data_IF_079368764761
#
_entry.id   IF_079368764761
#
_cell.length_a   1.000
_cell.length_b   1.000
_cell.length_c   1.000
_cell.angle_alpha   90.00
_cell.angle_beta   90.00
_cell.angle_gamma   90.00
#
_symmetry.space_group_name_H-M   'P 1'
#
loop_
_entity.id
_entity.type
_entity.pdbx_description
1 polymer ?
#
# COMPACT_ATOMS: atom_id res chain seq x y z
N UNK A 1 36.41 26.14 11.15
CA UNK A 1 35.99 25.69 10.14
C UNK A 1 36.07 26.95 9.55
N UNK A 2 35.70 27.95 8.41
CA UNK A 2 35.54 28.79 7.90
C UNK A 2 33.94 29.10 7.51
N UNK A 3 33.65 29.99 8.35
CA UNK A 3 31.98 30.82 8.32
C UNK A 3 31.69 30.69 7.48
N UNK A 4 32.12 30.84 5.97
CA UNK A 4 31.82 31.90 5.15
C UNK A 4 30.85 30.53 3.99
N UNK A 5 30.09 31.31 3.80
CA UNK A 5 28.96 30.59 3.60
C UNK A 5 29.06 31.06 1.91
N UNK A 6 29.69 31.61 1.10
CA UNK A 6 30.13 32.72 -0.02
C UNK A 6 31.73 32.51 -0.72
N UNK A 7 32.53 31.86 0.08
CA UNK A 7 33.81 31.24 -0.63
C UNK A 7 33.96 29.64 -1.04
N UNK A 8 32.69 29.61 -1.25
CA UNK A 8 31.95 28.40 -2.40
C UNK A 8 31.50 28.73 -3.88
N UNK A 9 31.46 30.08 -4.48
CA UNK A 9 30.93 30.59 -5.64
C UNK A 9 31.78 30.39 -6.75
N UNK A 10 33.28 30.48 -6.64
CA UNK A 10 34.37 31.08 -7.49
C UNK A 10 35.57 29.55 -7.71
N UNK A 11 35.96 29.68 -8.80
CA UNK A 11 36.84 27.88 -9.03
C UNK A 11 37.29 28.00 -8.08
N UNK A 12 38.44 28.97 -7.31
CA UNK A 12 39.53 29.47 -6.31
C UNK A 12 38.52 28.85 -4.88
N UNK A 13 37.29 29.14 -4.72
CA UNK A 13 36.57 28.65 -3.46
C UNK A 13 36.98 26.59 -3.50
N UNK A 14 36.56 26.03 -4.85
CA UNK A 14 36.89 25.04 -5.14
C UNK A 14 38.03 23.97 -4.70
N UNK A 15 39.12 24.93 -5.60
CA UNK A 15 40.59 24.63 -5.81
C UNK A 15 41.12 24.73 -4.16
N UNK A 16 40.43 25.63 -3.15
CA UNK A 16 41.30 25.85 -1.95
C UNK A 16 40.98 24.32 -1.06
N UNK A 17 39.10 23.42 -1.61
CA UNK A 17 38.72 22.49 -0.51
C UNK A 17 39.40 21.23 -1.19
N UNK A 18 39.63 21.44 -2.54
CA UNK A 18 40.39 20.20 -3.53
C UNK A 18 42.01 19.76 -2.87
N UNK A 19 42.53 20.55 -2.54
CA UNK A 19 43.82 20.99 -2.18
C UNK A 19 43.98 20.28 -0.77
N UNK A 20 42.65 21.13 0.12
CA UNK A 20 42.82 20.69 1.72
C UNK A 20 42.70 19.17 2.15
N UNK A 21 41.89 18.55 0.53
CA UNK A 21 41.51 16.86 0.90
C UNK A 21 42.22 15.70 0.76
N UNK A 22 43.53 16.09 -0.08
CA UNK A 22 44.31 15.88 -0.61
C UNK A 22 44.13 14.81 -1.83
N UNK A 23 42.98 15.46 -2.73
CA UNK A 23 42.14 14.61 -3.96
C UNK A 23 43.77 14.71 -4.91
N UNK A 24 43.87 13.43 -5.44
CA UNK A 24 44.72 13.61 -6.40
C UNK A 24 44.54 14.22 -7.89
N UNK A 25 45.82 15.45 -7.75
CA UNK A 25 45.52 15.70 -9.52
C UNK A 25 45.00 15.50 -10.46
N UNK A 26 45.15 14.09 -10.62
CA UNK A 26 44.84 13.09 -11.69
C UNK A 26 43.16 13.11 -11.96
N UNK A 27 42.91 14.07 -10.98
CA UNK A 27 41.32 13.79 -11.18
C UNK A 27 40.57 14.79 -11.95
N UNK A 28 39.76 14.65 -13.42
CA UNK A 28 39.15 15.82 -14.14
C UNK A 28 38.35 16.52 -13.14
N UNK A 29 38.94 17.65 -12.14
CA UNK A 29 37.94 17.95 -11.13
C UNK A 29 36.96 19.41 -12.09
N UNK A 30 37.42 19.07 -12.95
CA UNK A 30 36.30 20.26 -13.61
C UNK A 30 34.80 19.59 -13.97
N UNK A 31 34.69 18.23 -14.14
CA UNK A 31 34.00 17.40 -14.17
C UNK A 31 33.10 16.85 -12.85
N UNK A 32 33.37 17.20 -11.81
CA UNK A 32 33.01 17.11 -10.75
C UNK A 32 33.58 15.87 -9.41
N UNK A 33 32.63 14.88 -8.90
CA UNK A 33 33.00 14.40 -7.37
C UNK A 33 32.79 12.55 -8.14
N UNK A 34 33.53 11.66 -7.83
CA UNK A 34 33.20 10.35 -7.62
C UNK A 34 32.34 10.26 -6.30
N UNK A 35 31.68 9.10 -6.39
CA UNK A 35 30.62 8.41 -5.68
C UNK A 35 31.70 8.16 -4.12
N UNK A 36 32.94 7.94 -4.02
CA UNK A 36 33.78 7.55 -3.10
C UNK A 36 34.50 9.41 -2.68
N UNK A 37 34.80 10.83 -3.29
CA UNK A 37 35.12 11.63 -3.31
C UNK A 37 33.80 12.51 -2.16
N UNK A 38 32.54 11.86 -2.32
CA UNK A 38 31.84 13.12 -2.32
C UNK A 38 31.36 12.38 -1.12
N UNK A 39 31.45 10.87 -0.59
CA UNK A 39 30.89 10.34 0.55
C UNK A 39 32.06 10.90 1.24
N UNK A 40 33.52 10.92 1.34
CA UNK A 40 34.53 11.69 2.01
C UNK A 40 34.35 13.01 2.33
N UNK A 41 33.99 13.49 1.66
CA UNK A 41 33.68 15.31 1.75
C UNK A 41 32.41 15.67 2.62
N UNK A 42 31.56 14.77 2.40
CA UNK A 42 30.42 14.86 3.25
C UNK A 42 30.20 13.97 4.59
N UNK A 43 30.61 13.21 4.53
CA UNK A 43 30.81 12.17 5.70
C UNK A 43 29.76 11.13 5.51
N UNK A 44 28.97 11.42 4.26
CA UNK A 44 27.41 10.27 4.05
C UNK A 44 27.84 9.21 3.63
N UNK A 45 27.05 8.30 3.96
CA UNK A 45 28.11 6.79 3.36
C UNK A 45 27.76 6.53 1.91
N UNK A 46 28.94 6.10 1.44
CA UNK A 46 28.83 5.74 -0.17
C UNK A 46 27.76 5.23 -0.73
N UNK A 47 27.52 4.07 -0.12
CA UNK A 47 25.80 3.55 -0.49
C UNK A 47 24.58 4.47 -0.52
N UNK A 48 24.68 5.28 0.17
CA UNK A 48 23.55 6.31 -0.06
C UNK A 48 23.25 7.30 -0.95
N UNK A 49 24.65 7.47 -1.02
CA UNK A 49 24.87 8.69 -2.61
C UNK A 49 25.02 7.64 -4.07
N UNK A 50 25.28 6.21 -3.76
CA UNK A 50 25.24 5.66 -5.00
C UNK A 50 23.71 5.11 -5.15
N UNK A 51 22.77 4.56 -4.47
CA UNK A 51 21.64 4.93 -4.43
C UNK A 51 20.89 5.81 -5.02
N UNK A 52 21.17 6.92 -4.28
CA UNK A 52 20.78 8.36 -5.13
C UNK A 52 20.69 8.74 -6.91
N UNK A 53 22.22 8.28 -6.72
CA UNK A 53 22.65 7.93 -8.53
C UNK A 53 21.75 7.20 -9.44
N UNK A 54 21.21 5.66 -8.97
CA UNK A 54 20.99 4.84 -9.53
C UNK A 54 19.30 5.24 -9.30
N UNK A 55 18.71 6.10 -8.60
CA UNK A 55 16.82 6.90 -8.90
C UNK A 55 17.20 8.33 -9.39
N UNK A 56 18.31 8.09 -9.72
CA UNK A 56 18.47 9.49 -11.21
C UNK A 56 18.35 10.95 -9.91
N UNK A 57 18.32 10.96 -8.96
CA UNK A 57 18.05 12.14 -7.55
C UNK A 57 19.46 12.90 -7.81
N UNK A 58 20.94 12.10 -8.29
CA UNK A 58 21.95 12.91 -8.71
C UNK A 58 22.25 12.59 -10.13
N UNK A 59 22.35 14.20 -10.78
CA UNK A 59 23.41 13.31 -12.05
C UNK A 59 24.35 12.76 -11.83
N UNK A 60 24.56 11.89 -12.76
CA UNK A 60 26.34 10.91 -12.86
C UNK A 60 26.56 11.50 -14.43
N UNK A 61 27.88 12.16 -14.78
CA UNK A 61 27.97 12.00 -15.87
C UNK A 61 29.15 11.41 -16.21
N UNK A 62 29.46 10.45 -17.56
CA UNK A 62 30.69 9.68 -17.84
C UNK A 62 30.00 8.39 -17.89
N UNK A 63 31.40 7.80 -18.02
CA UNK A 63 31.14 6.00 -18.59
C UNK A 63 31.85 4.98 -17.96
N UNK A 64 31.57 3.65 -17.64
CA UNK A 64 32.20 2.99 -16.79
C UNK A 64 32.65 3.33 -15.33
N UNK A 65 34.18 2.97 -15.19
CA UNK A 65 34.87 3.75 -13.96
C UNK A 65 34.84 4.67 -13.23
N UNK A 66 34.70 5.84 -14.80
CA UNK A 66 34.91 7.43 -14.63
C UNK A 66 33.18 7.65 -15.01
N UNK A 67 32.79 7.61 -13.63
CA UNK A 67 31.43 8.22 -13.52
C UNK A 67 31.87 9.53 -12.44
N UNK A 68 31.20 10.70 -12.57
CA UNK A 68 31.31 11.73 -11.82
C UNK A 68 30.04 12.58 -11.46
N UNK A 69 29.86 13.26 -10.35
CA UNK A 69 28.93 13.69 -9.94
C UNK A 69 29.18 15.44 -10.18
N UNK A 70 28.59 16.01 -10.70
CA UNK A 70 28.73 17.15 -11.41
C UNK A 70 28.51 17.97 -10.17
N UNK A 71 29.67 19.37 -9.71
CA UNK A 71 29.48 19.49 -8.59
C UNK A 71 28.26 20.74 -8.57
N UNK A 72 27.69 21.41 -8.91
CA UNK A 72 26.27 21.62 -8.83
C UNK A 72 25.19 20.73 -8.65
N UNK A 73 25.04 19.73 -9.57
CA UNK A 73 24.51 18.47 -8.62
C UNK A 73 24.64 18.17 -7.28
N UNK A 74 25.69 17.56 -7.18
CA UNK A 74 26.38 17.21 -6.02
C UNK A 74 25.50 18.59 -4.86
N UNK A 75 26.34 19.66 -4.57
CA UNK A 75 25.96 20.54 -3.88
C UNK A 75 24.45 20.32 -3.02
N UNK A 76 23.12 20.71 -4.69
CA UNK A 76 21.86 20.80 -4.46
C UNK A 76 21.56 19.41 -4.09
N UNK A 77 21.83 18.58 -4.00
CA UNK A 77 21.27 17.02 -3.77
C UNK A 77 22.31 17.22 -2.42
N UNK A 78 23.11 17.12 -1.67
CA UNK A 78 23.21 17.35 -0.55
C UNK A 78 22.82 18.50 0.49
N UNK A 79 22.42 19.14 0.02
CA UNK A 79 21.74 20.74 0.37
C UNK A 79 20.16 20.13 1.14
N UNK A 80 19.75 19.07 0.13
CA UNK A 80 18.76 19.04 0.07
C UNK A 80 18.41 17.72 0.98
N UNK A 81 20.04 16.68 1.33
CA UNK A 81 19.41 15.31 1.90
C UNK A 81 19.71 16.25 3.55
N UNK A 82 20.66 16.83 3.91
CA UNK A 82 20.73 17.26 4.95
C UNK A 82 19.76 18.36 5.80
N UNK A 83 19.01 18.87 4.81
CA UNK A 83 17.91 19.76 4.89
C UNK A 83 16.52 18.60 5.91
N UNK A 84 16.51 17.53 4.84
CA UNK A 84 15.72 16.31 5.21
C UNK A 84 16.37 15.58 6.16
N UNK A 85 17.45 15.35 6.32
CA UNK A 85 17.85 14.69 7.62
C UNK A 85 17.54 15.29 9.31
N UNK A 86 17.81 16.89 8.86
CA UNK A 86 17.34 17.81 10.31
C UNK A 86 15.98 17.57 10.37
N UNK A 87 15.21 17.56 9.17
CA UNK A 87 13.30 17.32 9.63
C UNK A 87 13.17 16.58 9.78
N UNK A 88 13.90 14.91 9.84
CA UNK A 88 13.67 13.89 10.19
C UNK A 88 13.96 13.38 12.12
N UNK A 89 15.39 14.80 12.22
CA UNK A 89 15.50 15.05 13.56
C UNK A 89 14.94 15.55 14.63
N UNK A 90 13.95 16.42 13.75
CA UNK A 90 13.00 17.16 14.79
C UNK A 90 12.35 16.28 14.44
N UNK A 91 11.72 15.26 13.95
CA UNK A 91 10.41 14.98 14.05
C UNK A 91 10.39 13.43 15.12
N UNK A 92 11.80 13.44 15.00
CA UNK A 92 12.03 11.89 16.22
C UNK A 92 12.22 12.58 17.30
N UNK A 93 13.13 13.91 17.48
CA UNK A 93 12.98 14.45 19.10
C UNK A 93 11.50 14.57 19.12
N UNK A 94 10.67 15.35 18.06
CA UNK A 94 9.51 15.79 18.75
C UNK A 94 8.61 14.71 19.24
N UNK A 95 8.93 13.05 18.86
CA UNK A 95 8.26 11.55 19.46
C UNK A 95 8.37 12.03 21.19
N UNK A 96 9.39 12.37 21.69
CA UNK A 96 9.66 12.19 22.62
C UNK A 96 9.78 10.47 23.33
N UNK A 97 10.39 9.58 22.48
CA UNK A 97 11.21 8.53 23.15
C UNK A 97 12.04 7.99 21.91
N UNK A 98 12.78 7.37 22.14
CA UNK A 98 13.73 6.48 21.57
C UNK A 98 12.71 5.48 20.50
N UNK A 99 13.40 5.49 19.45
CA UNK A 99 13.18 4.71 18.40
C UNK A 99 14.22 3.83 17.26
N UNK A 100 14.18 3.07 17.00
CA UNK A 100 14.65 1.77 16.35
C UNK A 100 14.03 1.58 14.73
N UNK A 101 15.08 1.05 13.73
CA UNK A 101 14.25 0.47 12.59
C UNK A 101 13.69 -0.36 12.81
N UNK A 102 12.56 -0.71 11.71
CA UNK A 102 11.94 -1.97 11.73
C UNK A 102 12.89 -3.20 11.89
N UNK A 103 13.82 -3.10 10.93
CA UNK A 103 15.17 -3.86 10.65
C UNK A 103 15.64 -4.50 12.13
N UNK A 104 15.62 -3.30 13.01
CA UNK A 104 16.57 -3.75 14.26
C UNK A 104 15.47 -4.17 15.27
N UNK A 105 14.13 -3.66 15.16
CA UNK A 105 13.19 -4.17 16.28
C UNK A 105 12.92 -5.66 15.48
N UNK A 106 13.15 -6.46 14.46
CA UNK A 106 12.82 -7.83 13.73
C UNK A 106 14.09 -8.24 14.50
N UNK A 107 14.97 -7.96 14.37
CA UNK A 107 16.32 -8.78 14.93
C UNK A 107 16.45 -8.67 16.33
N UNK A 108 16.21 -7.51 17.69
CA UNK A 108 16.17 -7.31 18.89
C UNK A 108 14.61 -8.29 19.09
N UNK A 109 13.50 -8.43 18.37
CA UNK A 109 12.08 -9.22 19.01
C UNK A 109 12.63 -10.82 18.45
N UNK A 110 13.50 -11.53 17.86
CA UNK A 110 14.06 -12.33 16.75
C UNK A 110 12.18 -12.73 16.09
N UNK A 111 11.67 -12.34 15.39
CA UNK A 111 10.75 -12.62 14.11
C UNK A 111 11.15 -11.91 12.92
N UNK A 112 9.71 -12.57 12.32
CA UNK A 112 9.61 -12.54 10.61
C UNK A 112 9.27 -11.32 10.17
N UNK A 113 9.62 -10.73 8.89
CA UNK A 113 9.10 -9.23 8.32
C UNK A 113 7.70 -9.53 8.44
N UNK A 114 6.87 -10.72 8.09
CA UNK A 114 5.34 -10.76 8.17
C UNK A 114 4.62 -10.96 9.68
N UNK A 115 5.52 -11.20 10.42
CA UNK A 115 5.41 -10.82 12.10
C UNK A 115 4.98 -9.71 12.80
N UNK A 116 6.37 -9.09 12.46
CA UNK A 116 6.32 -7.43 12.54
C UNK A 116 5.28 -6.66 12.01
N UNK A 117 5.06 -7.21 10.83
CA UNK A 117 3.74 -6.19 10.32
C UNK A 117 2.27 -6.45 11.22
N UNK A 118 2.39 -7.78 11.71
CA UNK A 118 1.02 -8.13 11.93
C UNK A 118 0.65 -7.04 13.39
N UNK A 119 1.91 -7.15 14.26
CA UNK A 119 2.39 -6.58 15.60
C UNK A 119 2.70 -5.22 15.47
N UNK A 120 2.85 -4.35 14.04
CA UNK A 120 2.51 -3.25 13.91
C UNK A 120 1.14 -2.30 13.02
N UNK A 121 0.52 -3.25 12.54
CA UNK A 121 -0.78 -3.05 12.50
C UNK A 121 -2.18 -3.52 13.57
N UNK A 122 -1.67 -4.25 14.40
CA UNK A 122 -2.10 -4.79 16.00
C UNK A 122 -1.75 -3.55 16.74
N UNK A 123 -1.20 -2.66 16.47
CA UNK A 123 -0.79 -1.48 17.67
C UNK A 123 -0.50 -2.18 18.58
N UNK A 124 0.47 -3.42 18.66
CA UNK A 124 1.15 -4.27 19.99
C UNK A 124 2.34 -3.11 19.74
N UNK A 125 3.40 -2.92 18.72
CA UNK A 125 4.36 -2.17 18.79
C UNK A 125 3.82 -0.67 18.44
N UNK A 126 4.10 0.56 18.67
CA UNK A 126 4.34 1.73 18.88
C UNK A 126 5.11 1.97 16.87
N UNK A 127 4.52 2.42 16.08
CA UNK A 127 5.48 2.98 15.21
C UNK A 127 4.51 4.42 14.62
N UNK A 128 5.54 4.90 14.17
CA UNK A 128 5.53 5.82 12.87
C UNK A 128 6.52 5.56 11.90
N UNK A 129 5.75 6.10 10.63
CA UNK A 129 5.59 5.85 9.39
C UNK A 129 6.69 7.17 8.91
N UNK A 130 7.85 7.03 8.88
CA UNK A 130 8.46 8.60 8.09
C UNK A 130 8.74 8.51 6.97
N UNK A 131 8.35 9.68 6.16
CA UNK A 131 8.70 10.02 4.91
C UNK A 131 9.36 10.47 4.26
N UNK A 132 10.45 8.89 4.25
CA UNK A 132 12.27 8.88 4.45
C UNK A 132 11.90 7.76 2.92
N UNK A 133 12.28 8.05 1.39
CA UNK A 133 12.71 7.55 0.42
C UNK A 133 10.96 7.48 -0.32
N UNK A 134 10.80 6.66 -1.41
CA UNK A 134 9.55 6.08 -1.62
C UNK A 134 8.54 5.68 -1.03
N UNK A 135 9.34 4.80 -0.13
CA UNK A 135 8.26 3.50 0.63
C UNK A 135 7.75 3.69 1.89
N UNK A 136 8.89 5.12 2.57
CA UNK A 136 8.73 5.54 3.90
C UNK A 136 9.24 4.83 4.84
N UNK A 137 10.14 5.03 5.77
CA UNK A 137 11.37 4.21 6.40
C UNK A 137 9.99 4.03 8.20
N UNK A 138 9.93 2.85 8.80
CA UNK A 138 9.07 3.00 9.77
C UNK A 138 9.97 2.39 10.99
N UNK A 139 9.99 4.19 12.25
CA UNK A 139 10.29 3.94 13.36
C UNK A 139 9.51 3.66 14.16
N UNK A 140 10.29 2.36 15.14
CA UNK A 140 9.18 1.45 15.96
C UNK A 140 9.70 1.72 17.38
N UNK A 141 9.00 2.08 18.16
CA UNK A 141 9.26 2.52 19.61
C UNK A 141 10.12 1.63 20.29
N UNK A 142 11.51 1.99 20.79
CA UNK A 142 12.50 0.78 21.50
C UNK A 142 12.13 0.77 22.96
N UNK A 143 11.31 1.14 23.55
CA UNK A 143 10.51 0.42 24.82
C UNK A 143 9.52 -0.57 24.39
N UNK A 144 8.73 -0.17 23.50
CA UNK A 144 7.60 -1.28 22.78
C UNK A 144 8.41 -2.25 22.52
N UNK A 145 9.49 -1.96 21.69
CA UNK A 145 10.21 -3.15 21.20
C UNK A 145 10.43 -4.64 22.13
N UNK A 146 11.24 -3.43 23.40
CA UNK A 146 11.71 -4.38 24.36
C UNK A 146 10.49 -5.30 25.46
N UNK A 147 9.27 -4.37 25.38
CA UNK A 147 8.38 -5.05 26.52
C UNK A 147 7.98 -6.37 25.57
N UNK A 148 7.68 -6.39 24.19
CA UNK A 148 7.61 -7.37 23.18
C UNK A 148 8.58 -8.49 23.00
N UNK A 149 9.79 -8.09 23.27
CA UNK A 149 10.38 -9.14 23.47
C UNK A 149 10.30 -10.27 24.74
N UNK A 150 10.43 -9.29 26.13
CA UNK A 150 10.34 -10.01 27.21
C UNK A 150 8.91 -10.64 27.27
N UNK A 151 7.43 -9.95 26.76
CA UNK A 151 6.43 -11.00 26.67
C UNK A 151 6.41 -11.98 26.18
N UNK A 152 7.41 -12.10 24.41
CA UNK A 152 7.76 -13.32 23.73
C UNK A 152 8.13 -13.89 24.73
N UNK A 153 9.43 -13.94 25.56
CA UNK A 153 10.23 -14.84 26.42
C UNK A 153 9.63 -15.72 27.32
N UNK A 154 8.45 -14.28 27.85
CA UNK A 154 7.75 -15.01 28.73
C UNK A 154 6.84 -16.04 27.82
N UNK A 155 6.60 -16.30 26.75
CA UNK A 155 5.73 -17.58 26.44
C UNK A 155 3.80 -16.66 26.21
N UNK A 156 3.66 -14.99 26.29
CA UNK A 156 2.46 -14.90 26.28
C UNK A 156 1.91 -14.14 24.96
N UNK A 157 2.65 -14.06 24.19
CA UNK A 157 2.89 -13.34 22.61
C UNK A 157 2.79 -15.13 21.68
N UNK A 158 2.54 -15.66 21.90
CA UNK A 158 2.70 -17.02 20.69
C UNK A 158 0.91 -16.38 20.08
N UNK A 159 1.37 -16.67 18.53
CA UNK A 159 0.18 -16.16 17.90
C UNK A 159 -1.14 -16.47 18.14
N UNK A 160 -1.25 -18.12 18.67
CA UNK A 160 -2.13 -19.04 18.35
C UNK A 160 -2.85 -18.92 19.94
N UNK A 161 -2.54 -18.28 21.04
CA UNK A 161 -3.04 -17.62 22.14
C UNK A 161 -3.99 -17.10 22.58
N UNK A 162 -5.14 -16.99 23.55
CA UNK A 162 -6.13 -16.61 23.65
C UNK A 162 -5.54 -14.64 23.88
N UNK A 163 -4.32 -15.03 24.97
CA UNK A 163 -3.41 -13.92 25.84
C UNK A 163 -2.72 -12.97 24.25
N UNK A 164 -2.45 -13.69 23.11
CA UNK A 164 -2.55 -12.47 22.10
C UNK A 164 -3.75 -11.74 21.47
N UNK A 165 -4.71 -12.50 21.77
CA UNK A 165 -5.92 -11.86 20.80
C UNK A 165 -6.32 -10.30 22.23
N UNK A 166 -6.13 -11.00 23.35
CA UNK A 166 -6.40 -9.56 24.21
C UNK A 166 -5.37 -8.69 23.77
N UNK A 167 -4.30 -8.68 24.13
CA UNK A 167 -3.28 -7.74 23.97
C UNK A 167 -3.77 -7.05 22.29
N UNK A 168 -3.54 -8.03 21.42
CA UNK A 168 -4.30 -7.18 20.22
C UNK A 168 -5.42 -6.13 20.62
N UNK A 169 -6.56 -7.08 21.03
CA UNK A 169 -7.87 -5.93 21.12
C UNK A 169 -7.41 -4.68 22.25
N UNK A 170 -6.72 -4.69 22.95
CA UNK A 170 -6.54 -4.01 24.31
C UNK A 170 -5.66 -2.67 23.44
N UNK A 171 -4.17 -3.28 22.86
CA UNK A 171 -3.57 -1.81 21.65
C UNK A 171 -4.36 -1.29 20.50
N UNK A 172 -5.10 -2.10 19.85
CA UNK A 172 -6.53 -1.64 19.11
C UNK A 172 -7.06 -0.50 19.65
N UNK A 173 -7.81 -0.60 20.62
CA UNK A 173 -8.37 0.61 21.50
C UNK A 173 -7.46 1.73 22.11
N UNK A 174 -5.97 1.19 22.36
CA UNK A 174 -5.18 2.85 22.70
C UNK A 174 -4.86 3.25 22.03
N UNK A 175 -4.48 2.31 20.40
CA UNK A 175 -4.23 3.47 19.12
C UNK A 175 -5.60 3.70 18.95
N UNK A 176 -7.01 3.80 18.75
CA UNK A 176 -7.84 4.37 18.30
C UNK A 176 -7.91 5.51 19.60
N UNK A 177 -7.86 5.45 20.58
CA UNK A 177 -7.63 6.93 21.60
C UNK A 177 -6.59 7.76 21.66
N UNK A 178 -5.40 7.44 21.06
CA UNK A 178 -4.24 8.39 20.82
C UNK A 178 -4.94 8.53 19.51
N UNK A 179 -5.45 8.18 18.37
CA UNK A 179 -5.78 8.92 17.48
C UNK A 179 -6.91 9.72 17.47
N UNK A 180 -7.95 9.69 18.35
CA UNK A 180 -9.02 10.23 18.82
C UNK A 180 -8.42 11.94 19.40
N UNK A 181 -7.43 11.58 20.11
CA UNK A 181 -6.54 12.59 20.71
C UNK A 181 -5.94 13.51 19.77
N UNK A 182 -5.51 12.99 18.74
CA UNK A 182 -4.54 13.31 17.39
C UNK A 182 -3.44 13.12 17.50
N UNK A 183 -2.91 12.48 18.70
CA UNK A 183 -1.86 12.07 18.99
C UNK A 183 -0.56 11.05 18.37
N UNK A 184 -1.69 10.47 17.10
CA UNK A 184 -0.59 9.48 16.65
C UNK A 184 -1.67 10.39 14.96
N UNK A 185 -0.50 10.45 13.78
CA UNK A 185 -1.01 11.10 12.88
C UNK A 185 -2.53 9.74 12.13
N UNK A 186 -3.54 11.16 12.24
CA UNK A 186 -4.18 9.93 11.66
C UNK A 186 -4.48 9.56 10.27
N UNK A 187 -4.24 8.43 9.22
CA UNK A 187 -3.99 8.12 8.46
C UNK A 187 -4.36 8.74 7.10
N UNK A 188 -3.72 9.41 6.32
CA UNK A 188 -3.11 10.23 5.15
C UNK A 188 -4.62 9.70 4.10
N UNK A 189 -5.41 9.06 4.92
CA UNK A 189 -6.52 8.83 3.73
C UNK A 189 -7.49 10.07 3.84
N UNK A 190 -7.58 11.14 4.67
CA UNK A 190 -7.70 11.97 4.11
C UNK A 190 -7.79 13.06 3.62
N UNK A 191 -6.94 13.52 3.26
CA UNK A 191 -6.03 14.61 2.22
C UNK A 191 -5.99 14.81 0.95
N UNK A 192 -6.66 14.15 -0.06
CA UNK A 192 -6.52 14.33 -1.16
C UNK A 192 -7.74 13.80 -1.96
N UNK A 193 -9.00 14.30 -1.42
CA UNK A 193 -10.20 13.95 -1.77
C UNK A 193 -10.45 15.25 -2.50
N UNK A 194 -11.61 15.11 -3.81
CA UNK A 194 -11.90 16.93 -4.23
C UNK A 194 -13.16 16.81 -2.84
N UNK A 195 -13.16 18.24 -2.48
CA UNK A 195 -13.18 18.59 -1.16
C UNK A 195 -14.91 18.38 -1.53
N UNK A 196 -15.90 18.07 -1.00
CA UNK A 196 -17.23 17.53 -1.20
C UNK A 196 -17.89 16.29 -1.58
N UNK A 197 -16.51 14.88 -1.85
CA UNK A 197 -17.12 13.58 -3.10
C UNK A 197 -16.81 12.90 -1.97
N UNK A 198 -17.91 12.13 -2.19
CA UNK A 198 -17.55 10.09 -1.55
C UNK A 198 -16.46 9.82 -1.95
N UNK A 199 -16.16 8.66 -1.40
CA UNK A 199 -15.24 7.50 -2.13
C UNK A 199 -16.46 6.25 -2.40
N UNK A 200 -16.20 5.63 -3.41
CA UNK A 200 -16.68 3.87 -3.18
C UNK A 200 -16.50 3.71 -2.24
N UNK A 201 -15.67 3.76 -0.74
CA UNK A 201 -16.23 3.07 0.39
C UNK A 201 -16.65 3.82 0.80
N UNK A 202 -17.06 4.97 1.20
CA UNK A 202 -17.65 5.57 1.77
C UNK A 202 -18.94 5.90 1.68
N UNK A 203 -19.82 5.68 -0.16
CA UNK A 203 -20.80 5.16 -0.27
C UNK A 203 -21.17 3.65 0.28
N UNK A 204 -20.62 2.89 0.64
CA UNK A 204 -20.70 1.58 0.63
C UNK A 204 -20.39 1.56 2.23
N UNK A 205 -20.26 2.33 2.68
CA UNK A 205 -20.56 2.39 4.56
C UNK A 205 -22.14 3.02 4.40
N UNK A 206 -22.24 3.79 4.06
CA UNK A 206 -23.51 4.71 4.48
C UNK A 206 -24.60 3.67 3.84
N UNK A 207 -24.65 2.96 2.47
CA UNK A 207 -25.51 2.13 1.87
C UNK A 207 -25.67 1.17 2.41
N UNK A 208 -24.12 0.81 3.29
CA UNK A 208 -24.23 -0.66 4.44
C UNK A 208 -24.16 -2.24 3.16
N UNK A 209 -23.48 -1.64 2.50
CA UNK A 209 -23.01 -3.00 0.95
C UNK A 209 -21.80 -3.16 0.93
N UNK A 210 -21.63 -4.19 0.44
CA UNK A 210 -19.96 -4.35 0.06
C UNK A 210 -19.42 -3.64 -1.41
N UNK A 211 -17.76 -3.00 -0.37
CA UNK A 211 -17.59 -1.88 -1.69
C UNK A 211 -17.56 -2.61 -3.37
N UNK A 212 -17.43 -3.79 -3.28
CA UNK A 212 -17.05 -4.41 -4.31
C UNK A 212 -18.44 -4.41 -5.62
N UNK A 213 -19.44 -4.29 -4.97
CA UNK A 213 -21.11 -3.53 -5.36
C UNK A 213 -21.00 -2.58 -6.07
N UNK A 214 -20.28 -1.17 -4.84
CA UNK A 214 -20.37 0.17 -5.40
C UNK A 214 -19.09 -0.16 -6.73
N UNK A 215 -18.48 -0.65 -6.89
CA UNK A 215 -17.43 -0.70 -8.00
C UNK A 215 -17.79 -1.46 -8.85
N UNK A 216 -18.90 -1.96 -8.77
CA UNK A 216 -19.45 -3.17 -10.35
C UNK A 216 -20.64 -1.58 -10.87
N UNK A 217 -21.43 -1.57 -10.09
CA UNK A 217 -22.58 -0.41 -9.93
C UNK A 217 -21.97 1.13 -10.70
N UNK A 218 -21.00 1.18 -10.68
CA UNK A 218 -19.98 2.42 -10.76
C UNK A 218 -19.82 1.98 -12.66
N UNK A 219 -18.75 0.63 -12.78
CA UNK A 219 -18.61 0.23 -14.01
C UNK A 219 -19.93 0.53 -15.02
N UNK A 220 -20.87 -0.42 -14.31
CA UNK A 220 -22.27 -0.11 -15.41
C UNK A 220 -22.95 0.71 -15.44
N UNK A 221 -22.42 1.94 -15.04
CA UNK A 221 -22.58 3.39 -14.95
C UNK A 221 -24.10 3.46 -13.99
N UNK A 222 -24.67 2.60 -13.23
CA UNK A 222 -25.88 2.80 -12.23
C UNK A 222 -25.29 3.91 -10.92
N UNK A 223 -24.05 4.04 -10.49
CA UNK A 223 -23.88 5.24 -9.87
C UNK A 223 -22.90 6.43 -10.42
N UNK A 224 -23.19 7.27 -10.98
CA UNK A 224 -22.49 8.28 -11.64
C UNK A 224 -21.34 8.87 -10.83
N UNK A 225 -20.00 8.56 -11.18
CA UNK A 225 -18.90 8.28 -10.40
C UNK A 225 -17.59 9.10 -11.68
N UNK A 226 -16.99 10.20 -11.61
CA UNK A 226 -15.92 10.68 -12.01
C UNK A 226 -14.74 9.98 -11.58
N UNK A 227 -13.98 9.11 -12.89
CA UNK A 227 -12.95 8.76 -12.36
C UNK A 227 -11.49 9.74 -12.50
N UNK A 228 -10.65 9.60 -11.68
CA UNK A 228 -9.35 10.23 -10.86
C UNK A 228 -8.06 9.52 -11.23
N UNK A 229 -7.03 10.39 -12.14
CA UNK A 229 -6.03 9.65 -11.85
C UNK A 229 -5.42 10.42 -10.41
N UNK A 230 -4.54 9.17 -9.76
CA UNK A 230 -3.61 9.77 -8.68
C UNK A 230 -2.38 8.48 -8.98
N UNK A 231 -1.56 9.37 -9.25
CA UNK A 231 -0.09 8.72 -10.15
C UNK A 231 -0.63 7.49 -10.89
N UNK A 232 -0.15 6.06 -10.06
CA UNK A 232 -0.82 5.07 -11.35
C UNK A 232 -2.41 4.35 -11.16
N UNK A 233 -3.06 4.95 -10.18
CA UNK A 233 -3.92 4.51 -9.99
C UNK A 233 -5.14 5.40 -10.17
N UNK A 234 -6.47 4.42 -10.77
CA UNK A 234 -7.57 5.37 -10.87
C UNK A 234 -8.49 5.26 -9.71
N UNK A 235 -8.99 5.76 -9.58
CA UNK A 235 -9.79 6.45 -8.34
C UNK A 235 -11.21 6.82 -8.36
N UNK A 236 -12.46 6.52 -8.29
CA UNK A 236 -13.40 7.20 -8.55
C UNK A 236 -14.17 7.94 -7.38
N UNK A 237 -14.66 8.92 -7.70
CA UNK A 237 -15.10 10.35 -6.60
C UNK A 237 -16.81 10.13 -7.04
N UNK A 238 -17.57 9.97 -6.53
CA UNK A 238 -18.87 10.18 -6.30
C UNK A 238 -19.24 11.73 -5.84
N UNK A 239 -20.30 12.31 -6.31
CA UNK A 239 -21.34 13.74 -6.13
C UNK A 239 -22.09 13.35 -5.02
N UNK A 240 -21.90 14.03 -3.76
CA UNK A 240 -23.08 13.77 -2.50
C UNK A 240 -24.49 13.51 -3.11
N UNK A 241 -25.02 14.10 -3.88
CA UNK A 241 -25.75 14.26 -4.18
C UNK A 241 -26.22 12.67 -5.24
N UNK A 242 -25.76 12.08 -5.95
CA UNK A 242 -25.40 11.32 -6.30
C UNK A 242 -25.74 9.90 -5.85
N UNK A 243 -24.74 9.92 -4.60
CA UNK A 243 -24.27 9.18 -3.78
C UNK A 243 -25.58 8.75 -2.80
N UNK A 244 -26.28 10.15 -2.09
CA UNK A 244 -28.00 9.94 -1.70
C UNK A 244 -28.87 9.65 -2.43
N UNK A 245 -28.89 9.54 -3.67
CA UNK A 245 -29.85 8.90 -4.71
C UNK A 245 -29.80 7.72 -4.55
N UNK A 246 -28.10 7.22 -5.02
CA UNK A 246 -28.28 5.40 -5.26
C UNK A 246 -28.63 5.21 -3.73
N UNK A 247 -27.93 5.38 -2.38
CA UNK A 247 -28.45 4.99 -1.34
C UNK A 247 -29.76 5.18 -0.98
N UNK A 248 -30.90 6.43 -1.32
CA UNK A 248 -32.16 5.64 -1.11
C UNK A 248 -32.71 4.71 -1.95
N UNK A 249 -32.38 4.93 -3.31
CA UNK A 249 -32.88 3.68 -4.14
C UNK A 249 -32.37 2.53 -3.08
N UNK A 250 -31.44 2.01 -2.98
CA UNK A 250 -30.87 0.88 -2.04
C UNK A 250 -31.30 0.62 -0.80
N UNK A 251 -31.66 1.38 -0.20
CA UNK A 251 -32.06 1.28 1.29
C UNK A 251 -33.94 0.99 1.19
N UNK A 252 -34.77 1.49 -0.34
CA UNK A 252 -36.32 1.16 -0.33
C UNK A 252 -36.13 -0.33 -1.24
N UNK A 253 -35.38 -1.09 -1.63
CA UNK A 253 -35.05 -2.29 -1.92
C UNK A 253 -35.05 -3.63 -0.98
N UNK A 254 -36.19 -4.36 -0.53
CA UNK A 254 -35.81 -5.27 0.48
C UNK A 254 -34.66 -5.83 0.26
N UNK A 255 -34.03 -6.69 1.30
CA UNK A 255 -33.02 -7.71 1.32
C UNK A 255 -32.60 -8.86 0.28
N UNK A 256 -34.27 -9.32 0.06
CA UNK A 256 -34.48 -10.25 -0.54
C UNK A 256 -34.63 -9.99 -2.48
N UNK A 257 -35.14 -8.90 -2.81
CA UNK A 257 -35.14 -8.45 -4.01
C UNK A 257 -33.58 -7.95 -4.66
N UNK A 258 -32.80 -7.22 -3.33
CA UNK A 258 -31.33 -6.81 -3.46
C UNK A 258 -30.60 -8.18 -4.32
N UNK A 259 -30.72 -9.65 -3.15
CA UNK A 259 -30.29 -10.81 -3.56
C UNK A 259 -30.85 -11.54 -5.30
N UNK A 260 -32.00 -11.77 -5.26
CA UNK A 260 -32.96 -12.44 -6.50
C UNK A 260 -32.78 -11.34 -7.46
N UNK A 261 -32.10 -9.81 -7.69
CA UNK A 261 -31.51 -8.74 -9.03
C UNK A 261 -30.23 -9.38 -9.27
N UNK A 262 -29.41 -9.49 -8.15
CA UNK A 262 -27.50 -9.41 -8.15
C UNK A 262 -27.93 -11.34 -9.48
N UNK A 263 -28.66 -11.99 -8.49
CA UNK A 263 -28.61 -13.59 -8.75
C UNK A 263 -28.90 -13.68 -10.31
N UNK A 264 -30.12 -12.58 -10.81
CA UNK A 264 -30.33 -12.79 -12.20
C UNK A 264 -29.70 -12.06 -12.97
N UNK A 265 -29.14 -11.20 -12.77
CA UNK A 265 -27.86 -10.37 -13.23
C UNK A 265 -27.02 -11.29 -14.17
N UNK A 266 -26.50 -11.96 -13.22
CA UNK A 266 -25.79 -13.17 -13.14
C UNK A 266 -26.38 -14.35 -14.18
N UNK A 267 -27.57 -14.46 -14.15
CA UNK A 267 -28.20 -15.42 -14.72
C UNK A 267 -27.64 -15.12 -16.63
N UNK A 268 -28.10 -13.42 -16.07
CA UNK A 268 -28.53 -12.71 -17.97
C UNK A 268 -26.83 -12.98 -18.60
N UNK A 269 -25.83 -12.53 -17.62
CA UNK A 269 -24.30 -13.10 -18.03
C UNK A 269 -24.12 -14.15 -18.27
N UNK A 270 -24.19 -14.96 -18.17
CA UNK A 270 -24.12 -16.51 -18.39
C UNK A 270 -24.88 -16.73 -19.87
N UNK A 271 -26.20 -16.19 -20.04
CA UNK A 271 -26.94 -16.44 -21.35
C UNK A 271 -26.14 -15.36 -21.94
N UNK A 272 -25.86 -14.57 -22.00
CA UNK A 272 -25.04 -13.73 -22.80
C UNK A 272 -23.68 -13.98 -23.91
N UNK A 273 -23.36 -15.13 -22.65
CA UNK A 273 -21.98 -15.41 -23.25
C UNK A 273 -22.88 -17.11 -24.28
N UNK A 274 -24.01 -17.32 -24.31
CA UNK A 274 -24.42 -18.73 -24.99
C UNK A 274 -24.30 -19.74 -24.22
N UNK A 275 -23.95 -19.66 -22.87
CA UNK A 275 -24.27 -21.00 -22.11
C UNK A 275 -25.81 -20.71 -20.96
N UNK A 276 -25.28 -22.17 -20.93
CA UNK A 276 -27.20 -22.45 -19.83
C UNK A 276 -26.85 -22.19 -18.62
N UNK A 277 -27.53 -21.58 -17.88
CA UNK A 277 -27.31 -21.98 -16.28
C UNK A 277 -27.98 -23.06 -16.18
N UNK A 278 -27.52 -23.22 -14.50
CA UNK A 278 -27.94 -24.86 -13.87
C UNK A 278 -29.67 -25.18 -13.70
N UNK A 279 -30.02 -23.22 -14.02
CA UNK A 279 -32.03 -23.46 -14.00
C UNK A 279 -32.61 -23.99 -15.38
N UNK A 280 -32.17 -23.34 -16.63
CA UNK A 280 -31.91 -24.20 -17.83
C UNK A 280 -31.88 -25.31 -17.97
N UNK A 281 -30.81 -25.87 -17.44
CA UNK A 281 -30.69 -27.15 -17.66
C UNK A 281 -31.53 -28.56 -16.76
N UNK A 282 -31.36 -27.88 -15.39
CA UNK A 282 -32.88 -28.36 -14.88
C UNK A 282 -33.95 -28.68 -15.45
N UNK A 283 -34.62 -27.77 -15.84
CA UNK A 283 -35.97 -27.56 -16.56
C UNK A 283 -35.59 -28.17 -17.62
N UNK A 284 -34.60 -28.42 -18.47
CA UNK A 284 -34.48 -29.00 -19.65
C UNK A 284 -34.70 -30.44 -19.26
N UNK A 285 -34.07 -31.41 -18.12
CA UNK A 285 -34.32 -32.73 -18.21
C UNK A 285 -35.46 -32.81 -17.37
N UNK A 286 -36.25 -31.68 -16.50
CA UNK A 286 -37.61 -32.06 -15.76
C UNK A 286 -36.61 -32.57 -14.18
N UNK A 287 -35.59 -32.49 -14.10
CA UNK A 287 -35.26 -32.74 -12.65
C UNK A 287 -34.51 -31.05 -11.82
N UNK A 288 -34.43 -31.24 -10.52
CA UNK A 288 -33.58 -30.70 -9.51
C UNK A 288 -32.96 -29.97 -10.13
N UNK A 289 -32.47 -28.77 -9.94
CA UNK A 289 -31.05 -27.99 -10.04
C UNK A 289 -29.76 -28.40 -9.18
N UNK A 290 -30.13 -29.10 -7.55
CA UNK A 290 -29.30 -29.85 -7.07
C UNK A 290 -28.65 -31.03 -7.95
N UNK A 291 -29.72 -31.78 -8.25
CA UNK A 291 -29.39 -32.88 -9.40
C UNK A 291 -27.96 -32.95 -10.32
N UNK A 292 -28.45 -31.58 -11.04
CA UNK A 292 -27.67 -30.95 -12.26
C UNK A 292 -26.33 -30.58 -11.51
N UNK A 293 -26.11 -29.42 -10.41
CA UNK A 293 -25.08 -29.52 -9.54
C UNK A 293 -24.38 -30.65 -9.34
N UNK A 294 -25.01 -31.53 -8.61
CA UNK A 294 -24.15 -32.85 -8.40
C UNK A 294 -23.60 -34.02 -9.51
N UNK A 295 -24.39 -33.52 -10.93
CA UNK A 295 -23.61 -34.66 -11.98
C UNK A 295 -22.80 -33.10 -12.78
N UNK A 296 -22.57 -32.41 -12.37
CA UNK A 296 -21.21 -31.47 -12.33
C UNK A 296 -20.02 -32.10 -11.34
N UNK A 297 -20.47 -31.55 -10.30
CA UNK A 297 -19.66 -31.95 -9.05
C UNK A 297 -19.11 -33.35 -9.66
N UNK A 298 -19.93 -34.17 -9.94
CA UNK A 298 -19.28 -35.80 -10.07
C UNK A 298 -18.73 -35.66 -11.95
N UNK A 299 -18.21 -34.41 -12.33
CA UNK A 299 -18.07 -34.70 -13.43
C UNK A 299 -18.77 -35.32 -14.98
N UNK A 300 -19.62 -35.80 -14.20
CA UNK A 300 -20.69 -36.65 -15.28
C UNK A 300 -21.10 -35.46 -16.44
N UNK A 301 -21.51 -34.39 -16.08
CA UNK A 301 -21.80 -32.84 -16.97
C UNK A 301 -20.86 -31.71 -17.29
N UNK A 302 -19.84 -31.81 -18.34
CA UNK A 302 -18.86 -30.95 -18.36
C UNK A 302 -19.95 -29.27 -17.79
N UNK A 303 -19.01 -28.49 -16.98
CA UNK A 303 -19.25 -27.61 -16.34
C UNK A 303 -18.25 -26.46 -16.42
N UNK A 304 -18.46 -25.06 -16.58
CA UNK A 304 -17.60 -23.95 -16.45
C UNK A 304 -18.37 -22.94 -15.58
N UNK A 305 -17.09 -22.63 -14.56
CA UNK A 305 -17.59 -21.97 -13.47
C UNK A 305 -17.11 -20.83 -13.65
N UNK A 306 -18.53 -20.08 -13.57
CA UNK A 306 -18.65 -18.44 -13.58
C UNK A 306 -18.94 -17.61 -12.01
N UNK A 307 -17.51 -18.03 -11.68
CA UNK A 307 -17.72 -17.16 -10.29
C UNK A 307 -18.46 -18.25 -8.96
N UNK A 308 -19.49 -18.18 -8.87
CA UNK A 308 -20.02 -18.92 -7.90
C UNK A 308 -21.25 -19.88 -8.49
N UNK A 309 -21.43 -19.83 -9.96
CA UNK A 309 -22.32 -20.04 -10.35
C UNK A 309 -21.76 -21.62 -11.35
N UNK A 310 -22.37 -21.99 -11.84
CA UNK A 310 -22.26 -23.37 -12.94
C UNK A 310 -22.92 -23.04 -14.15
N UNK A 311 -22.36 -22.91 -14.98
CA UNK A 311 -22.62 -22.53 -16.52
C UNK A 311 -22.40 -23.93 -17.57
N UNK A 312 -23.02 -24.22 -18.35
CA UNK A 312 -23.35 -25.31 -19.26
C UNK A 312 -23.23 -24.99 -20.55
N UNK A 313 -21.95 -25.28 -21.32
CA UNK A 313 -22.61 -25.71 -22.61
C UNK A 313 -23.27 -26.41 -23.81
N UNK A 314 -24.40 -25.70 -23.89
CA UNK A 314 -25.39 -26.34 -24.79
C UNK A 314 -25.03 -27.52 -25.51
N UNK A 315 -24.10 -27.70 -26.45
CA UNK A 315 -23.63 -28.60 -27.18
C UNK A 315 -23.68 -30.03 -25.63
N UNK A 316 -22.80 -29.69 -25.06
CA UNK A 316 -22.38 -30.88 -23.64
C UNK A 316 -24.08 -31.50 -23.38
N UNK A 317 -24.29 -30.50 -23.10
CA UNK A 317 -26.51 -30.37 -23.05
C UNK A 317 -26.95 -31.35 -23.59
N UNK A 318 -26.74 -31.13 -24.69
CA UNK A 318 -27.72 -31.89 -25.82
C UNK A 318 -27.22 -33.28 -25.90
N UNK A 319 -26.01 -33.50 -25.47
CA UNK A 319 -25.19 -35.12 -25.74
C UNK A 319 -25.13 -35.99 -24.47
N UNK A 320 -26.22 -35.24 -23.56
CA UNK A 320 -25.68 -35.51 -21.94
C UNK A 320 -26.85 -36.47 -21.93
N UNK A 321 -27.26 -37.55 -21.55
CA UNK A 321 -28.17 -38.76 -20.78
C UNK A 321 -28.29 -38.49 -19.16
N UNK A 322 -29.39 -38.08 -18.72
CA UNK A 322 -29.15 -38.30 -17.12
C UNK A 322 -28.73 -39.49 -16.84
N UNK A 323 -27.99 -40.12 -15.97
CA UNK A 323 -27.69 -41.09 -15.45
C UNK A 323 -29.58 -41.64 -14.41
N UNK A 324 -30.07 -42.56 -14.95
CA UNK A 324 -31.58 -43.13 -14.33
C UNK A 324 -31.46 -43.18 -12.82
#
# INVERSE_FOLDING_TARGET
MTGDPDAYRNDVGVLNVVNRLGLDGRTNWLMGLTVSEAARLSGICQYTIWDATERGEVLVVGQGKYRYIPWTDWFAWRKKHFAYKAKIAEVLASMGEETILKQEAMRLIHISETQITRYLLGGIIRAWKLPIGKRGEWRVSLADALRVKEERERGKLALETPQYAAIRQHSAEELKRLRDQGRIWKNRCESAWLPGYLTPYGVATEARIGIDRIRDDIRAGLLPAQAMTRGRRTIYAVAPEDAAAYIAKIHGVSKADRLSAAARRKTIAIREQGLLPVEDVAARFGVSPAAVAQWARLGKLPAQQMGRRLAFAPGDVAQFHPPG
#
